data_IF_017965293944
#
_entry.id   IF_017965293944
#
_cell.length_a   1.000
_cell.length_b   1.000
_cell.length_c   1.000
_cell.angle_alpha   90.00
_cell.angle_beta   90.00
_cell.angle_gamma   90.00
#
_symmetry.space_group_name_H-M   'P 1'
#
loop_
_entity.id
_entity.type
_entity.pdbx_description
1 polymer ?
#
# COMPACT_ATOMS: atom_id res chain seq x y z
N UNK A 1 -25.21 57.30 8.40
CA UNK A 1 -25.11 57.30 6.68
C UNK A 1 -25.74 55.99 6.10
N UNK A 2 -26.63 55.57 5.14
CA UNK A 2 -26.85 54.59 4.66
C UNK A 2 -26.55 54.41 3.61
N UNK A 3 -25.81 53.29 2.71
CA UNK A 3 -26.50 52.54 1.71
C UNK A 3 -26.08 51.04 1.66
N UNK A 4 -27.43 50.55 1.56
CA UNK A 4 -27.19 48.87 1.16
C UNK A 4 -26.97 48.92 -0.27
N UNK A 5 -26.58 48.12 -0.92
CA UNK A 5 -27.15 47.32 -2.81
C UNK A 5 -26.19 46.24 -2.80
N UNK A 6 -27.06 45.22 -3.22
CA UNK A 6 -26.54 43.85 -3.57
C UNK A 6 -25.64 44.04 -4.83
N UNK A 7 -24.90 42.79 -4.57
CA UNK A 7 -24.85 42.03 -6.24
C UNK A 7 -24.62 40.55 -6.10
N UNK A 8 -25.60 39.88 -5.97
CA UNK A 8 -25.34 38.06 -6.00
C UNK A 8 -25.31 38.15 -7.91
N UNK A 9 -24.42 37.27 -8.45
CA UNK A 9 -24.74 36.28 -9.73
C UNK A 9 -24.51 34.95 -8.99
N UNK A 10 -25.69 34.47 -9.32
CA UNK A 10 -25.70 32.91 -9.69
C UNK A 10 -25.73 32.86 -11.08
N UNK A 11 -25.03 31.81 -11.52
CA UNK A 11 -24.72 31.16 -12.93
C UNK A 11 -24.49 29.88 -12.85
N UNK A 12 -25.62 28.64 -13.78
CA UNK A 12 -25.69 27.70 -13.74
C UNK A 12 -24.45 26.84 -14.91
N UNK A 13 -25.21 25.73 -14.97
CA UNK A 13 -24.49 24.30 -15.49
C UNK A 13 -23.07 23.79 -14.71
N UNK A 14 -23.45 22.43 -14.96
CA UNK A 14 -24.18 21.15 -15.89
C UNK A 14 -23.00 20.96 -17.00
N UNK A 15 -22.74 19.70 -16.62
CA UNK A 15 -22.26 18.70 -17.66
C UNK A 15 -21.89 17.41 -17.04
N UNK A 16 -22.79 16.44 -16.88
CA UNK A 16 -22.80 15.45 -17.77
C UNK A 16 -21.89 14.12 -17.71
N UNK A 17 -22.28 12.95 -17.23
CA UNK A 17 -21.79 12.09 -17.06
C UNK A 17 -21.29 11.74 -18.57
N UNK A 18 -20.18 10.92 -19.28
CA UNK A 18 -20.02 9.80 -19.82
C UNK A 18 -19.15 8.78 -19.30
N UNK A 19 -20.39 7.27 -19.74
CA UNK A 19 -20.32 6.87 -20.56
C UNK A 19 -19.28 5.54 -21.00
N UNK A 20 -19.36 4.60 -20.56
CA UNK A 20 -19.10 3.29 -20.95
C UNK A 20 -17.74 3.18 -21.73
N UNK A 21 -16.66 2.53 -21.72
CA UNK A 21 -15.90 1.99 -22.41
C UNK A 21 -15.37 0.22 -22.60
N UNK A 22 -16.30 -0.49 -23.56
CA UNK A 22 -16.29 -1.74 -23.10
C UNK A 22 -15.23 -2.37 -23.68
N UNK A 23 -14.41 -3.42 -23.44
CA UNK A 23 -13.54 -4.12 -24.23
C UNK A 23 -13.14 -4.95 -25.23
N UNK A 24 -12.39 -4.74 -25.85
CA UNK A 24 -12.46 -5.24 -27.41
C UNK A 24 -11.84 -6.37 -27.12
N UNK A 25 -11.98 -7.71 -27.80
CA UNK A 25 -11.53 -8.61 -27.68
C UNK A 25 -10.34 -8.95 -28.90
N UNK A 26 -9.83 -10.04 -29.35
CA UNK A 26 -9.06 -10.44 -30.79
C UNK A 26 -7.18 -10.44 -30.54
N UNK A 27 -6.15 -10.94 -30.00
CA UNK A 27 -6.55 -12.26 -30.58
C UNK A 27 -4.88 -12.62 -31.33
N UNK A 28 -3.82 -13.47 -30.57
CA UNK A 28 -2.81 -14.02 -31.54
C UNK A 28 -1.76 -14.79 -30.39
N UNK A 29 -1.58 -15.62 -30.82
CA UNK A 29 -1.17 -17.52 -30.51
C UNK A 29 0.42 -17.16 -29.54
N UNK A 30 0.37 -18.85 -29.06
CA UNK A 30 1.71 -18.57 -28.18
C UNK A 30 2.85 -19.49 -28.39
N UNK A 31 4.18 -18.72 -27.68
CA UNK A 31 5.33 -18.70 -28.03
C UNK A 31 5.59 -20.33 -27.92
N UNK A 32 6.35 -21.63 -28.15
CA UNK A 32 6.31 -22.86 -27.94
C UNK A 32 7.41 -22.85 -27.04
N UNK A 33 7.65 -24.20 -26.20
CA UNK A 33 8.68 -24.12 -25.18
C UNK A 33 8.37 -26.14 -25.10
N UNK A 34 8.83 -26.64 -25.73
CA UNK A 34 9.60 -28.28 -25.59
C UNK A 34 10.63 -28.77 -24.81
N UNK A 35 9.47 -30.26 -23.77
CA UNK A 35 9.92 -30.69 -22.73
C UNK A 35 9.79 -32.04 -23.15
N UNK A 36 10.56 -32.93 -23.00
CA UNK A 36 10.54 -34.25 -23.60
C UNK A 36 10.07 -35.08 -22.82
N UNK A 37 9.31 -36.22 -22.86
CA UNK A 37 8.73 -37.75 -22.23
C UNK A 37 9.37 -38.31 -20.98
N UNK A 38 7.92 -38.98 -20.48
CA UNK A 38 8.29 -40.36 -20.75
C UNK A 38 7.79 -41.23 -21.40
N UNK A 39 8.08 -42.34 -22.14
CA UNK A 39 6.92 -43.05 -22.58
C UNK A 39 6.63 -44.46 -22.02
N UNK A 40 5.74 -44.95 -21.73
CA UNK A 40 5.17 -45.65 -21.12
C UNK A 40 4.18 -47.13 -22.35
N UNK A 41 4.73 -47.60 -22.62
CA UNK A 41 3.80 -48.63 -23.30
C UNK A 41 2.49 -49.37 -23.11
N UNK A 42 1.92 -49.32 -23.97
CA UNK A 42 0.62 -49.89 -23.73
C UNK A 42 -0.02 -49.90 -25.39
N UNK A 43 0.09 -50.91 -25.75
CA UNK A 43 -0.60 -51.60 -27.24
C UNK A 43 -1.71 -51.86 -26.60
N UNK A 44 -2.72 -51.51 -26.84
CA UNK A 44 -4.37 -51.69 -27.26
C UNK A 44 -5.03 -50.67 -27.96
N UNK A 45 -5.53 -51.42 -28.51
CA UNK A 45 -6.46 -50.70 -29.88
C UNK A 45 -7.75 -49.32 -29.21
N UNK A 46 -7.26 -48.25 -29.76
CA UNK A 46 -7.76 -47.73 -29.17
C UNK A 46 -9.59 -47.41 -29.78
N UNK A 47 -10.06 -47.81 -29.09
CA UNK A 47 -11.82 -47.85 -29.50
C UNK A 47 -12.19 -46.05 -29.10
N UNK A 48 -12.94 -45.16 -30.31
CA UNK A 48 -13.07 -43.80 -30.54
C UNK A 48 -14.26 -43.66 -29.76
N UNK A 49 -15.13 -44.65 -28.80
CA UNK A 49 -16.03 -44.64 -27.88
C UNK A 49 -15.82 -44.28 -26.68
N UNK A 50 -14.11 -44.40 -25.78
CA UNK A 50 -14.06 -44.23 -24.26
C UNK A 50 -13.02 -42.65 -24.51
N UNK A 51 -13.66 -41.86 -25.48
CA UNK A 51 -13.31 -40.46 -25.16
C UNK A 51 -13.81 -40.08 -23.47
N UNK A 52 -12.97 -40.33 -22.46
CA UNK A 52 -13.15 -40.30 -21.21
C UNK A 52 -13.22 -38.64 -21.51
N UNK A 53 -14.70 -37.59 -21.51
CA UNK A 53 -14.64 -36.32 -21.55
C UNK A 53 -14.39 -35.74 -19.80
N UNK A 54 -13.00 -35.12 -20.64
CA UNK A 54 -12.51 -34.25 -19.79
C UNK A 54 -13.17 -33.06 -19.69
N UNK A 55 -14.20 -33.01 -18.31
CA UNK A 55 -14.86 -32.05 -18.10
C UNK A 55 -14.40 -30.58 -17.49
N UNK A 56 -13.37 -29.59 -18.12
CA UNK A 56 -12.95 -29.08 -17.22
C UNK A 56 -13.71 -27.79 -16.12
N UNK A 57 -12.91 -28.86 -15.11
CA UNK A 57 -13.87 -27.80 -13.75
C UNK A 57 -13.47 -26.23 -13.84
N UNK A 58 -14.25 -25.29 -13.71
CA UNK A 58 -14.11 -24.35 -13.68
C UNK A 58 -13.58 -23.50 -12.20
N UNK A 59 -12.69 -22.92 -12.52
CA UNK A 59 -11.66 -22.24 -11.05
C UNK A 59 -12.75 -21.24 -10.16
N UNK A 60 -12.97 -21.79 -9.22
CA UNK A 60 -13.51 -20.95 -8.39
C UNK A 60 -12.43 -20.15 -7.55
N UNK A 61 -12.25 -18.94 -7.55
CA UNK A 61 -11.78 -18.00 -6.46
C UNK A 61 -12.11 -18.37 -4.94
N UNK A 62 -11.79 -19.32 -3.87
CA UNK A 62 -12.71 -19.24 -2.81
C UNK A 62 -12.21 -18.20 -1.97
N UNK A 63 -11.44 -17.16 -1.98
CA UNK A 63 -11.08 -15.83 -0.86
C UNK A 63 -11.79 -15.01 -0.64
N UNK A 64 -12.94 -15.50 -0.26
CA UNK A 64 -14.22 -14.32 -0.01
C UNK A 64 -13.80 -14.11 1.41
N UNK A 65 -13.01 -12.45 1.77
CA UNK A 65 -12.68 -12.41 2.73
C UNK A 65 -13.82 -11.63 3.85
N UNK A 66 -13.79 -11.80 4.68
CA UNK A 66 -15.19 -11.71 5.93
C UNK A 66 -14.65 -9.74 5.86
N UNK A 67 -15.78 -8.96 5.61
CA UNK A 67 -15.80 -7.40 5.50
C UNK A 67 -15.61 -7.45 7.15
N UNK A 68 -16.22 -7.73 7.89
CA UNK A 68 -15.56 -7.30 9.45
C UNK A 68 -14.42 -7.98 10.41
N UNK A 69 -13.64 -8.95 9.41
CA UNK A 69 -12.31 -9.32 9.71
C UNK A 69 -11.53 -8.37 9.79
N UNK A 70 -11.24 -8.11 11.21
CA UNK A 70 -9.93 -7.30 11.28
C UNK A 70 -8.72 -7.84 10.62
N UNK A 71 -7.72 -6.74 9.89
CA UNK A 71 -6.80 -6.58 8.92
C UNK A 71 -5.96 -7.57 10.10
N UNK A 72 -5.48 -8.49 9.52
CA UNK A 72 -4.11 -9.50 10.19
C UNK A 72 -2.95 -8.37 10.29
N UNK A 73 -2.03 -8.78 11.13
CA UNK A 73 -1.02 -7.84 11.33
C UNK A 73 0.18 -7.31 10.24
N UNK A 74 0.17 -8.49 9.71
CA UNK A 74 1.13 -8.70 8.13
C UNK A 74 0.50 -7.60 6.85
N UNK A 75 -0.82 -7.58 7.35
CA UNK A 75 -1.13 -6.48 6.18
C UNK A 75 -1.08 -4.65 6.43
N UNK A 76 -1.25 -4.75 7.59
CA UNK A 76 -1.05 -3.50 7.76
C UNK A 76 0.46 -3.11 8.03
N UNK A 77 1.72 -4.07 8.22
CA UNK A 77 2.84 -4.24 8.15
C UNK A 77 3.42 -3.78 6.64
N UNK A 78 2.52 -4.04 5.86
CA UNK A 78 2.73 -3.43 4.13
C UNK A 78 1.85 -2.62 3.95
N UNK A 79 1.59 -1.79 4.43
CA UNK A 79 0.87 -0.29 4.17
C UNK A 79 1.64 0.50 5.24
N UNK A 80 2.46 1.13 4.62
CA UNK A 80 3.64 1.40 5.38
C UNK A 80 4.94 2.60 4.89
N UNK A 81 4.94 4.10 4.89
CA UNK A 81 6.42 4.63 4.83
C UNK A 81 7.74 3.67 5.63
N UNK A 82 8.91 3.69 4.46
CA UNK A 82 9.94 3.24 5.47
C UNK A 82 10.58 4.00 6.26
N UNK A 83 11.13 3.66 7.18
CA UNK A 83 11.91 4.83 8.29
C UNK A 83 12.56 5.82 7.47
N UNK A 84 13.88 5.01 6.61
CA UNK A 84 14.62 5.46 6.24
C UNK A 84 14.15 6.66 4.83
N UNK A 85 13.20 6.84 4.63
CA UNK A 85 12.45 7.42 3.51
C UNK A 85 11.81 8.65 4.14
N UNK A 86 11.66 8.70 5.54
CA UNK A 86 11.45 9.54 6.29
C UNK A 86 12.10 11.19 6.68
N UNK A 87 11.47 11.77 6.55
CA UNK A 87 12.24 13.05 7.11
C UNK A 87 11.61 13.81 8.32
N UNK A 88 12.75 13.72 9.67
CA UNK A 88 11.94 14.67 10.41
C UNK A 88 11.98 16.36 10.42
N UNK A 89 10.75 16.85 10.56
CA UNK A 89 10.92 18.73 10.32
C UNK A 89 11.14 18.80 11.94
N UNK A 90 10.10 18.18 12.56
CA UNK A 90 10.19 19.02 14.54
C UNK A 90 9.21 18.09 15.57
N UNK A 91 9.08 19.12 16.21
CA UNK A 91 7.58 18.14 17.10
C UNK A 91 7.00 19.49 17.44
N UNK A 92 5.60 18.81 17.60
CA UNK A 92 4.38 19.60 18.22
C UNK A 92 3.44 18.69 19.30
N UNK A 93 3.69 19.67 19.93
CA UNK A 93 3.05 19.28 21.66
C UNK A 93 1.60 19.48 21.25
N UNK A 94 0.75 18.51 21.30
CA UNK A 94 -0.66 18.82 20.98
C UNK A 94 -1.31 17.86 22.12
N UNK A 95 -2.65 18.59 22.63
CA UNK A 95 -3.50 17.69 23.99
C UNK A 95 -2.62 17.28 25.06
N UNK A 96 -1.26 18.17 25.37
CA UNK A 96 -0.68 17.33 26.14
C UNK A 96 0.60 15.88 25.69
N UNK A 97 0.24 15.90 24.72
CA UNK A 97 0.94 14.75 23.95
C UNK A 97 2.17 14.95 22.82
N UNK A 98 3.48 14.86 22.99
CA UNK A 98 4.48 15.12 22.09
C UNK A 98 3.92 14.19 21.06
N UNK A 99 4.41 15.13 19.50
CA UNK A 99 4.10 14.37 18.32
C UNK A 99 5.24 14.78 17.32
N UNK A 100 6.10 13.93 17.00
CA UNK A 100 6.78 14.18 15.90
C UNK A 100 6.28 14.28 14.68
N UNK A 101 6.43 15.72 13.94
CA UNK A 101 6.50 16.37 12.24
C UNK A 101 7.25 15.67 11.85
N UNK A 102 7.02 14.59 10.64
CA UNK A 102 7.75 13.80 10.26
C UNK A 102 6.67 14.42 8.45
N UNK A 103 7.79 14.48 7.30
CA UNK A 103 7.69 14.25 6.12
C UNK A 103 8.27 13.17 5.02
N UNK A 104 7.34 12.37 4.23
CA UNK A 104 7.20 11.01 4.02
C UNK A 104 8.08 11.53 2.20
N UNK A 105 8.66 10.44 2.10
CA UNK A 105 8.94 10.01 0.21
C UNK A 105 8.63 10.94 -0.40
N UNK A 106 6.91 11.25 -0.44
CA UNK A 106 5.97 11.58 -1.56
C UNK A 106 6.21 12.93 -1.11
N UNK A 107 6.41 13.71 -0.16
CA UNK A 107 6.22 15.24 0.50
C UNK A 107 5.57 15.17 1.56
N UNK A 108 4.58 14.57 2.27
CA UNK A 108 3.03 14.93 2.78
C UNK A 108 3.91 15.27 3.98
N UNK A 109 3.48 16.00 4.44
CA UNK A 109 3.75 16.33 6.14
C UNK A 109 2.43 15.62 7.21
N UNK A 110 3.07 14.91 8.27
CA UNK A 110 2.04 14.17 9.14
C UNK A 110 2.48 14.42 10.32
N UNK A 111 1.50 14.48 11.54
CA UNK A 111 1.91 14.53 12.84
C UNK A 111 1.76 13.16 12.95
N UNK A 112 3.21 12.72 14.28
CA UNK A 112 2.58 11.16 14.39
C UNK A 112 2.92 10.84 15.87
N UNK A 113 2.37 9.97 16.82
CA UNK A 113 2.64 9.90 17.77
C UNK A 113 3.69 8.86 18.14
N UNK A 114 4.47 9.10 19.48
CA UNK A 114 5.52 7.48 19.64
C UNK A 114 4.37 6.54 19.90
N UNK A 115 5.36 5.10 19.34
CA UNK A 115 4.74 3.83 19.61
C UNK A 115 4.16 3.81 17.78
N UNK A 116 3.90 4.99 16.84
CA UNK A 116 3.99 4.66 15.66
C UNK A 116 4.54 3.91 15.05
N UNK A 117 3.87 2.32 14.24
CA UNK A 117 4.70 1.64 13.32
C UNK A 117 5.15 1.94 12.02
N UNK A 118 5.78 1.87 11.45
CA UNK A 118 6.36 2.34 9.79
C UNK A 118 6.22 0.24 9.61
N UNK A 119 6.43 0.99 8.24
CA UNK A 119 6.65 -0.54 7.47
C UNK A 119 7.42 -1.43 8.15
N UNK A 120 8.81 -0.98 8.42
CA UNK A 120 10.33 -1.57 8.74
C UNK A 120 10.98 -0.96 10.30
N UNK A 121 9.97 -0.39 11.18
CA UNK A 121 10.17 -0.13 12.24
C UNK A 121 9.15 0.58 12.81
N UNK A 122 9.57 1.56 14.48
CA UNK A 122 8.70 1.86 15.18
C UNK A 122 8.96 3.10 15.64
N UNK A 123 8.33 4.18 15.94
CA UNK A 123 9.13 5.94 16.33
C UNK A 123 9.02 5.27 18.32
N UNK A 124 9.83 5.34 18.73
CA UNK A 124 10.24 5.28 20.16
C UNK A 124 10.00 5.96 20.93
N UNK A 125 11.07 7.41 20.73
CA UNK A 125 11.09 8.44 21.40
C UNK A 125 11.07 10.15 20.65
N UNK A 126 10.67 10.76 21.16
CA UNK A 126 11.21 12.27 20.67
C UNK A 126 11.77 13.05 21.56
N UNK A 127 12.44 13.91 21.17
CA UNK A 127 13.70 14.70 22.16
C UNK A 127 13.53 15.95 21.39
N UNK A 128 14.01 16.87 22.14
CA UNK A 128 13.71 18.23 21.51
C UNK A 128 14.82 19.08 20.19
N UNK A 129 15.43 17.65 19.61
CA UNK A 129 16.19 17.87 18.78
C UNK A 129 16.15 16.60 17.71
N UNK A 130 15.70 15.35 18.11
CA UNK A 130 15.71 14.71 17.00
C UNK A 130 14.51 13.49 17.48
N UNK A 131 14.04 12.38 16.56
CA UNK A 131 13.35 11.54 16.64
C UNK A 131 14.48 10.24 16.86
N UNK A 132 13.77 9.50 17.63
CA UNK A 132 14.38 7.86 17.48
C UNK A 132 13.91 6.87 17.09
N UNK A 133 13.90 6.01 16.30
CA UNK A 133 13.27 4.96 15.88
C UNK A 133 14.43 3.62 15.57
N UNK A 134 13.25 2.61 16.32
CA UNK A 134 14.06 1.21 16.13
C UNK A 134 13.46 0.51 14.74
N UNK A 135 14.76 0.65 13.63
CA UNK A 135 14.07 -0.22 12.48
C UNK A 135 14.60 -1.93 12.45
N UNK A 136 13.27 -2.41 12.09
CA UNK A 136 13.54 -3.73 12.10
C UNK A 136 14.53 -4.09 10.70
N UNK A 137 15.25 -5.16 11.09
CA UNK A 137 16.41 -5.77 9.94
C UNK A 137 15.99 -6.78 9.13
N UNK A 138 16.15 -5.98 8.04
CA UNK A 138 15.02 -6.89 7.09
C UNK A 138 15.48 -7.81 6.19
N UNK A 139 17.00 -8.38 6.67
CA UNK A 139 17.77 -9.56 6.81
C UNK A 139 17.22 -10.52 7.98
N UNK A 140 16.68 -10.39 8.94
CA UNK A 140 16.62 -10.80 10.03
C UNK A 140 15.35 -11.45 10.03
N UNK A 141 14.90 -13.05 10.61
CA UNK A 141 13.37 -13.88 10.82
C UNK A 141 13.24 -13.19 11.89
N UNK A 142 14.25 -12.72 12.94
CA UNK A 142 13.59 -12.38 14.13
C UNK A 142 13.47 -10.62 14.34
N UNK A 143 12.16 -10.43 14.45
CA UNK A 143 11.53 -9.53 15.03
C UNK A 143 12.08 -8.77 16.26
N UNK A 144 12.91 -9.19 17.12
CA UNK A 144 13.20 -8.51 17.93
C UNK A 144 14.88 -7.79 17.62
N UNK A 145 15.10 -8.27 16.36
CA UNK A 145 16.38 -7.44 15.81
C UNK A 145 16.11 -6.33 16.01
N UNK A 146 16.60 -5.09 16.04
CA UNK A 146 16.55 -3.86 15.41
C UNK A 146 17.72 -3.05 15.49
N UNK A 147 17.85 -2.03 14.74
CA UNK A 147 18.60 -0.85 14.27
C UNK A 147 18.20 0.51 14.97
N UNK A 148 19.00 1.33 16.03
CA UNK A 148 18.24 2.53 16.41
C UNK A 148 19.03 3.51 15.17
N UNK A 149 17.48 3.89 14.83
CA UNK A 149 17.96 5.16 13.57
C UNK A 149 17.55 6.29 14.40
N UNK A 150 18.67 7.39 14.94
CA UNK A 150 18.13 8.73 15.43
C UNK A 150 18.45 9.55 14.43
N UNK A 151 17.00 10.44 14.10
CA UNK A 151 16.93 11.41 12.56
C UNK A 151 16.94 13.38 13.40
N UNK A 152 17.87 13.65 13.46
CA UNK A 152 17.89 15.33 13.87
C UNK A 152 16.86 15.81 13.06
N UNK A 153 16.35 17.13 13.75
CA UNK A 153 15.66 17.52 12.94
C UNK A 153 16.14 18.48 11.97
N UNK A 154 15.47 18.91 10.68
CA UNK A 154 15.97 19.52 9.69
C UNK A 154 15.39 21.02 10.17
N UNK A 155 15.67 21.49 11.00
CA UNK A 155 15.55 22.86 11.16
C UNK A 155 15.97 24.12 9.80
N UNK A 156 14.66 24.53 9.46
CA UNK A 156 15.57 25.73 8.31
C UNK A 156 15.41 26.76 9.03
N UNK A 157 17.03 26.86 9.52
CA UNK A 157 17.36 28.16 10.45
C UNK A 157 16.71 29.64 9.93
N UNK A 158 15.98 30.05 9.04
CA UNK A 158 15.84 30.80 8.23
C UNK A 158 14.58 31.81 8.67
N UNK A 159 13.72 31.98 9.77
CA UNK A 159 12.69 32.27 10.08
C UNK A 159 13.03 32.84 11.81
N UNK A 160 13.18 33.54 12.58
CA UNK A 160 13.00 34.35 13.45
C UNK A 160 12.65 35.58 13.16
#
# INVERSE_FOLDING_TARGET
MARIAYILPALALGLQLFAQGTPAKEGAKPHAESVATPALSANQGINPDELIAVRATPYRPTLQRDPFSAPTDAEQTNKGDLVDDIGVKGMVVSNGKVLAVVTDARGNVRSLPIGYRFRDGELVAINDKSVTFHQWDASSTNTKIFRTVVKTFKREEGKR
#
